data_IF_137627635741
#
_entry.id   IF_137627635741
#
_cell.length_a   1.000
_cell.length_b   1.000
_cell.length_c   1.000
_cell.angle_alpha   90.00
_cell.angle_beta   90.00
_cell.angle_gamma   90.00
#
_symmetry.space_group_name_H-M   'P 1'
#
loop_
_entity.id
_entity.type
_entity.pdbx_description
1 polymer ?
#
# COMPACT_ATOMS: atom_id res chain seq x y z
N UNK A 1 -54.52 -38.74 -39.07
CA UNK A 1 -53.51 -38.44 -38.02
C UNK A 1 -52.85 -39.93 -37.83
N UNK A 2 -52.69 -40.75 -38.96
CA UNK A 2 -51.99 -41.98 -38.08
C UNK A 2 -50.39 -41.80 -39.48
N UNK A 3 -50.29 -40.99 -40.94
CA UNK A 3 -49.06 -40.75 -41.56
C UNK A 3 -47.63 -40.06 -40.59
N UNK A 4 -48.67 -38.76 -39.95
CA UNK A 4 -47.57 -38.17 -39.48
C UNK A 4 -46.78 -38.94 -38.37
N UNK A 5 -47.41 -39.74 -37.62
CA UNK A 5 -46.36 -40.56 -36.60
C UNK A 5 -45.49 -41.37 -37.09
N UNK A 6 -45.40 -42.26 -38.50
CA UNK A 6 -44.83 -42.56 -39.06
C UNK A 6 -43.88 -42.29 -39.75
N UNK A 7 -43.83 -41.01 -40.40
CA UNK A 7 -43.00 -40.12 -41.14
C UNK A 7 -42.24 -39.24 -39.82
N UNK A 8 -42.52 -38.84 -38.94
CA UNK A 8 -41.68 -38.42 -37.33
C UNK A 8 -41.18 -39.84 -36.54
N UNK A 9 -42.03 -40.99 -36.80
CA UNK A 9 -40.53 -42.32 -36.33
C UNK A 9 -39.58 -42.21 -37.46
N UNK A 10 -39.77 -42.12 -38.66
CA UNK A 10 -38.96 -42.83 -39.63
C UNK A 10 -37.85 -41.56 -39.71
N UNK A 11 -38.14 -39.99 -39.27
CA UNK A 11 -36.87 -39.15 -39.43
C UNK A 11 -36.25 -38.98 -37.78
N UNK A 12 -37.04 -39.45 -37.00
CA UNK A 12 -36.02 -39.82 -35.63
C UNK A 12 -35.10 -40.90 -35.81
N UNK A 13 -35.58 -41.87 -36.20
CA UNK A 13 -34.77 -42.92 -36.33
C UNK A 13 -33.18 -42.47 -37.53
N UNK A 14 -33.70 -42.19 -38.31
CA UNK A 14 -32.38 -42.12 -39.35
C UNK A 14 -31.40 -40.69 -38.68
N UNK A 15 -31.86 -40.41 -37.99
CA UNK A 15 -30.70 -38.93 -37.39
C UNK A 15 -30.92 -39.17 -36.16
N UNK A 16 -30.94 -40.74 -35.17
CA UNK A 16 -30.66 -40.55 -33.57
C UNK A 16 -29.57 -40.39 -33.07
N UNK A 17 -28.16 -40.43 -33.85
CA UNK A 17 -27.23 -40.19 -33.78
C UNK A 17 -26.80 -38.25 -33.93
N UNK A 18 -27.68 -37.94 -34.70
CA UNK A 18 -27.71 -36.46 -34.52
C UNK A 18 -28.15 -35.88 -33.51
N UNK A 19 -29.64 -36.33 -32.97
CA UNK A 19 -30.65 -36.53 -31.77
C UNK A 19 -29.43 -36.29 -30.81
N UNK A 20 -28.80 -37.26 -30.47
CA UNK A 20 -27.91 -37.45 -29.49
C UNK A 20 -26.82 -36.80 -29.20
N UNK A 21 -26.25 -36.27 -30.44
CA UNK A 21 -25.42 -35.30 -30.34
C UNK A 21 -26.00 -33.45 -29.89
N UNK A 22 -27.01 -33.44 -30.25
CA UNK A 22 -27.49 -32.12 -29.68
C UNK A 22 -27.81 -32.38 -27.90
N UNK A 23 -28.65 -33.58 -28.01
CA UNK A 23 -28.65 -34.10 -26.50
C UNK A 23 -27.04 -33.81 -25.69
N UNK A 24 -25.82 -34.35 -25.87
CA UNK A 24 -25.12 -34.40 -25.26
C UNK A 24 -24.40 -32.82 -25.91
N UNK A 25 -24.82 -31.94 -26.46
CA UNK A 25 -24.06 -30.86 -26.27
C UNK A 25 -25.26 -29.87 -25.84
N UNK A 26 -26.32 -30.09 -25.18
CA UNK A 26 -27.26 -29.30 -24.35
C UNK A 26 -26.37 -30.09 -22.85
N UNK A 27 -26.54 -31.34 -22.78
CA UNK A 27 -26.08 -31.60 -21.28
C UNK A 27 -24.45 -31.26 -20.93
N UNK A 28 -23.38 -31.14 -22.26
CA UNK A 28 -22.16 -30.67 -21.96
C UNK A 28 -22.11 -28.69 -21.29
N UNK A 29 -23.84 -27.85 -22.55
CA UNK A 29 -23.16 -26.46 -22.08
C UNK A 29 -24.43 -26.30 -20.89
N UNK A 30 -25.09 -27.57 -20.19
CA UNK A 30 -25.88 -27.02 -18.54
C UNK A 30 -24.93 -27.70 -18.04
N UNK A 31 -24.01 -29.06 -18.19
CA UNK A 31 -22.97 -28.75 -16.91
C UNK A 31 -21.77 -27.40 -17.09
N UNK A 32 -21.21 -26.98 -18.30
CA UNK A 32 -20.85 -25.75 -18.03
C UNK A 32 -21.29 -24.63 -17.53
N UNK A 33 -22.81 -24.32 -17.59
CA UNK A 33 -23.69 -23.52 -16.63
C UNK A 33 -23.47 -23.42 -15.41
N UNK A 34 -23.76 -24.85 -14.95
CA UNK A 34 -23.84 -25.04 -13.59
C UNK A 34 -22.36 -24.96 -12.97
N UNK A 35 -21.15 -25.43 -13.76
CA UNK A 35 -19.71 -25.28 -12.87
C UNK A 35 -19.31 -23.98 -13.22
N UNK A 36 -20.02 -22.65 -13.52
CA UNK A 36 -19.85 -21.58 -12.87
C UNK A 36 -18.16 -20.95 -13.25
N UNK A 37 -17.97 -20.90 -14.28
CA UNK A 37 -16.43 -20.74 -14.76
C UNK A 37 -16.44 -19.61 -13.65
N UNK A 38 -15.06 -19.58 -12.78
CA UNK A 38 -15.37 -18.55 -11.73
C UNK A 38 -14.76 -17.33 -12.36
N UNK A 39 -15.27 -16.78 -12.65
CA UNK A 39 -15.35 -15.28 -13.19
C UNK A 39 -15.08 -14.21 -11.88
N UNK A 40 -15.25 -15.22 -11.08
CA UNK A 40 -15.16 -14.41 -9.34
C UNK A 40 -13.67 -13.99 -9.09
N UNK A 41 -12.68 -14.95 -9.37
CA UNK A 41 -11.57 -14.72 -9.77
C UNK A 41 -10.71 -13.59 -10.37
N UNK A 42 -11.22 -12.80 -10.90
CA UNK A 42 -10.92 -11.52 -11.47
C UNK A 42 -10.13 -11.12 -9.97
N UNK A 43 -9.36 -11.28 -9.70
CA UNK A 43 -8.46 -10.54 -8.54
C UNK A 43 -7.54 -9.33 -9.09
N UNK A 44 -8.75 -8.22 -9.11
CA UNK A 44 -8.40 -6.68 -9.02
C UNK A 44 -7.39 -6.68 -8.11
N UNK A 45 -5.88 -6.24 -8.39
CA UNK A 45 -4.96 -6.09 -7.66
C UNK A 45 -5.68 -4.74 -7.27
N UNK A 46 -6.36 -4.81 -6.11
CA UNK A 46 -6.75 -3.56 -5.03
C UNK A 46 -5.45 -3.03 -5.43
N UNK A 47 -5.28 -1.35 -5.66
CA UNK A 47 -4.13 -0.20 -5.41
C UNK A 47 -4.19 -0.12 -4.08
N UNK A 48 -2.75 -0.42 -3.71
CA UNK A 48 -2.21 -0.50 -2.43
C UNK A 48 -1.88 1.02 -2.51
N UNK A 49 -2.36 2.24 -1.56
CA UNK A 49 -2.27 3.74 -0.76
C UNK A 49 -1.25 2.92 0.22
N UNK A 50 0.14 4.07 0.23
CA UNK A 50 0.87 3.74 0.91
C UNK A 50 0.90 5.75 1.69
N UNK A 51 0.95 5.51 2.73
CA UNK A 51 1.01 6.87 3.05
C UNK A 51 2.20 7.20 3.54
N UNK A 52 2.84 8.77 3.28
CA UNK A 52 4.37 8.68 3.52
C UNK A 52 3.77 10.46 4.11
N UNK A 53 3.82 10.32 5.88
CA UNK A 53 3.87 11.60 6.51
C UNK A 53 5.04 12.55 6.42
N UNK A 54 5.18 13.42 6.11
CA UNK A 54 6.06 14.57 6.05
C UNK A 54 5.72 15.22 7.42
N UNK A 55 7.13 15.69 7.97
CA UNK A 55 7.27 16.78 9.43
C UNK A 55 8.24 17.88 8.86
N UNK A 56 8.34 18.67 9.35
CA UNK A 56 9.71 19.66 8.81
C UNK A 56 9.77 20.34 10.49
N UNK A 57 9.33 21.24 11.54
CA UNK A 57 9.48 21.12 12.72
C UNK A 57 8.46 21.21 13.93
N UNK A 58 9.34 20.83 14.61
CA UNK A 58 8.34 20.58 16.15
C UNK A 58 8.26 21.54 17.62
N UNK A 59 7.81 21.48 18.22
CA UNK A 59 6.97 22.82 18.98
C UNK A 59 6.68 22.65 20.29
N UNK A 60 6.76 23.33 21.25
CA UNK A 60 5.81 23.37 22.36
C UNK A 60 4.48 24.25 22.23
N UNK A 61 4.93 25.16 21.16
CA UNK A 61 3.66 26.03 21.09
C UNK A 61 2.42 25.19 20.31
N UNK A 62 1.73 26.37 19.36
CA UNK A 62 0.13 25.83 18.96
C UNK A 62 0.77 25.32 17.54
N UNK A 63 0.64 24.20 16.75
CA UNK A 63 0.73 23.62 15.30
C UNK A 63 0.36 24.68 14.52
N UNK A 64 1.17 24.94 13.41
CA UNK A 64 0.73 25.81 12.04
C UNK A 64 1.40 24.98 10.93
N UNK A 65 1.43 25.59 9.75
CA UNK A 65 1.36 24.83 8.00
C UNK A 65 2.54 24.28 7.90
N UNK A 66 3.83 24.70 8.82
CA UNK A 66 5.35 23.88 8.78
C UNK A 66 5.43 23.20 10.57
N UNK A 67 4.68 23.52 11.04
CA UNK A 67 4.89 23.51 12.88
C UNK A 67 4.06 22.29 13.50
N UNK A 68 4.37 21.24 13.96
CA UNK A 68 3.31 20.79 14.87
C UNK A 68 3.79 20.50 16.41
N UNK A 69 3.03 20.79 17.19
CA UNK A 69 2.62 20.50 18.31
C UNK A 69 3.46 19.27 18.72
N UNK A 70 4.41 19.02 19.83
CA UNK A 70 5.23 17.98 20.48
C UNK A 70 3.97 17.11 20.49
N UNK A 71 3.31 17.50 21.40
CA UNK A 71 2.20 16.10 22.69
C UNK A 71 0.85 15.97 20.90
N UNK A 72 0.88 16.66 19.64
CA UNK A 72 0.26 16.21 18.66
C UNK A 72 0.69 15.29 18.06
N UNK A 73 1.70 15.57 17.63
CA UNK A 73 3.18 14.61 16.78
C UNK A 73 2.76 13.24 17.98
N UNK A 74 2.77 13.42 19.14
CA UNK A 74 2.48 11.86 20.03
C UNK A 74 1.26 11.21 19.95
N UNK A 75 0.41 12.19 19.95
CA UNK A 75 -0.52 11.99 19.85
C UNK A 75 -1.17 10.60 18.59
N UNK A 76 -0.36 11.44 17.38
CA UNK A 76 -0.40 10.99 15.91
C UNK A 76 0.77 9.74 15.89
N UNK A 77 1.56 9.29 16.42
CA UNK A 77 2.21 8.14 16.83
C UNK A 77 1.70 7.00 17.74
N UNK A 78 1.02 7.20 18.81
CA UNK A 78 0.47 6.55 19.90
C UNK A 78 -1.10 6.24 18.42
N UNK A 79 -1.56 6.80 17.90
CA UNK A 79 -2.63 6.61 16.45
C UNK A 79 -2.34 5.53 16.31
N UNK A 80 -0.99 5.67 15.03
CA UNK A 80 -0.43 4.71 14.49
C UNK A 80 -0.38 3.19 15.06
N UNK A 81 0.47 3.32 16.50
CA UNK A 81 0.74 1.84 16.84
C UNK A 81 -0.42 1.64 16.95
N UNK A 82 -1.68 2.14 17.68
CA UNK A 82 -2.25 1.36 18.66
C UNK A 82 -3.51 0.96 17.19
N UNK A 83 -3.73 1.37 15.93
CA UNK A 83 -3.85 0.79 14.86
C UNK A 83 -3.23 -0.28 13.96
N UNK A 84 -2.45 -0.32 14.92
CA UNK A 84 -1.47 -1.83 14.00
C UNK A 84 -0.91 -0.80 12.95
N UNK A 85 -0.60 -0.09 12.62
CA UNK A 85 0.74 0.65 11.07
C UNK A 85 1.53 -0.50 11.54
N UNK A 86 2.29 -0.32 9.92
CA UNK A 86 3.89 -0.57 10.33
C UNK A 86 4.48 0.63 9.49
N UNK A 87 5.05 1.31 10.53
CA UNK A 87 5.71 2.15 10.20
C UNK A 87 7.06 1.48 9.53
N UNK A 88 7.79 1.82 8.70
CA UNK A 88 9.00 1.64 7.83
C UNK A 88 9.40 2.71 7.08
N UNK A 89 10.83 2.13 7.22
CA UNK A 89 11.94 3.63 6.31
C UNK A 89 11.78 3.90 5.17
N UNK A 90 12.23 4.69 4.33
CA UNK A 90 11.78 4.87 3.04
C UNK A 90 13.00 3.79 1.97
N UNK A 91 13.67 3.42 2.89
CA UNK A 91 15.15 2.13 2.36
C UNK A 91 13.90 0.90 2.12
N UNK A 92 13.17 0.95 3.40
CA UNK A 92 12.06 -0.83 3.28
C UNK A 92 11.02 -0.80 1.90
N UNK A 93 10.65 0.54 2.36
CA UNK A 93 9.65 0.62 1.63
C UNK A 93 9.67 0.85 -0.14
N UNK A 94 10.87 1.11 -0.59
CA UNK A 94 11.80 0.76 -2.01
C UNK A 94 12.40 -0.66 -2.28
N UNK A 95 12.63 -1.14 -0.80
CA UNK A 95 13.07 -2.95 -0.71
C UNK A 95 11.47 -3.53 -1.33
N UNK A 96 10.48 -3.29 -0.54
CA UNK A 96 9.84 -4.09 -0.51
C UNK A 96 8.50 -3.65 -1.86
N UNK A 97 8.67 -2.79 -2.16
CA UNK A 97 7.79 -2.48 -3.84
C UNK A 97 8.75 -3.01 -4.89
N UNK A 98 9.72 -3.55 -4.90
CA UNK A 98 10.84 -4.31 -5.77
C UNK A 98 10.65 -5.34 -5.45
N UNK A 99 10.42 -5.95 -4.40
CA UNK A 99 10.51 -7.15 -4.29
C UNK A 99 8.91 -7.53 -4.21
N UNK A 100 7.91 -6.72 -4.46
CA UNK A 100 5.87 -6.92 -4.07
C UNK A 100 5.99 -7.41 -2.39
N UNK A 101 6.53 -7.22 -1.78
CA UNK A 101 6.28 -7.56 -0.55
C UNK A 101 6.41 -6.42 0.33
N UNK A 102 5.16 -5.88 0.92
CA UNK A 102 4.80 -5.30 1.64
C UNK A 102 4.28 -5.75 3.13
N UNK A 103 4.68 -4.52 4.20
CA UNK A 103 3.77 -5.33 5.68
C UNK A 103 2.63 -4.72 5.40
N UNK A 104 1.67 -4.97 6.51
CA UNK A 104 0.21 -4.93 6.35
C UNK A 104 0.04 -3.47 6.68
N UNK A 105 -0.66 -2.68 6.28
CA UNK A 105 -0.83 -1.11 6.41
C UNK A 105 0.27 -0.24 6.66
N UNK A 106 1.34 -0.12 5.87
CA UNK A 106 2.58 0.11 5.52
C UNK A 106 2.50 1.55 5.93
N UNK A 107 3.48 2.40 6.53
CA UNK A 107 3.35 4.18 6.57
C UNK A 107 4.68 4.60 6.31
N UNK A 108 4.97 5.25 6.08
CA UNK A 108 6.78 5.90 6.13
C UNK A 108 6.43 7.31 6.72
N UNK A 109 7.54 7.71 7.06
CA UNK A 109 7.58 9.07 8.31
C UNK A 109 8.63 9.78 7.67
N UNK A 110 8.84 11.10 7.15
CA UNK A 110 9.81 11.78 6.72
C UNK A 110 10.13 13.04 7.64
N UNK A 111 11.16 13.29 7.66
CA UNK A 111 11.04 14.61 8.03
C UNK A 111 12.07 15.86 7.09
N UNK A 112 11.65 16.98 7.29
CA UNK A 112 12.44 18.09 6.05
C UNK A 112 13.22 18.80 6.87
N UNK A 113 14.25 19.71 6.05
CA UNK A 113 14.71 20.81 6.72
C UNK A 113 15.77 20.68 7.53
N UNK A 114 15.95 19.60 8.81
CA UNK A 114 16.97 20.00 9.59
C UNK A 114 16.87 20.56 10.85
N UNK A 115 16.22 20.93 11.18
CA UNK A 115 15.57 21.80 12.23
C UNK A 115 16.24 21.05 13.78
N UNK A 116 16.61 21.46 14.54
CA UNK A 116 17.32 21.39 15.66
C UNK A 116 15.97 20.26 16.80
N UNK A 117 14.54 20.85 16.88
CA UNK A 117 14.17 20.20 17.09
C UNK A 117 13.53 18.65 16.59
N UNK A 118 13.97 18.22 15.37
CA UNK A 118 13.85 16.86 14.92
C UNK A 118 14.48 16.02 15.91
N UNK A 119 15.63 16.38 16.58
CA UNK A 119 16.37 15.68 17.77
C UNK A 119 16.27 15.76 18.87
N UNK A 120 15.98 17.11 19.39
CA UNK A 120 15.40 17.74 20.70
C UNK A 120 14.36 17.10 21.16
N UNK A 121 12.87 17.27 20.09
CA UNK A 121 11.72 16.58 20.55
C UNK A 121 11.08 15.47 19.91
N UNK A 122 11.36 15.40 18.29
CA UNK A 122 10.61 14.40 18.08
C UNK A 122 11.35 12.87 18.16
N UNK A 123 12.55 13.15 18.22
CA UNK A 123 13.40 11.49 18.23
C UNK A 123 13.26 10.84 19.22
N UNK A 124 13.00 11.97 20.50
CA UNK A 124 12.43 10.97 21.81
C UNK A 124 11.21 9.87 21.37
N UNK A 125 9.95 10.90 20.94
CA UNK A 125 8.76 10.22 20.80
C UNK A 125 8.95 9.20 20.01
N UNK A 126 9.65 9.34 18.84
CA UNK A 126 9.82 8.27 17.90
C UNK A 126 10.49 6.85 18.30
N UNK A 127 11.84 7.20 19.20
CA UNK A 127 12.31 6.37 19.49
C UNK A 127 11.19 5.80 20.78
N UNK A 128 10.28 6.21 21.52
CA UNK A 128 9.38 5.60 22.48
C UNK A 128 8.47 4.26 21.62
N UNK A 129 8.09 4.67 20.57
CA UNK A 129 7.61 3.71 19.41
C UNK A 129 8.07 2.87 18.45
N UNK A 130 9.52 2.63 18.64
CA UNK A 130 10.36 2.08 17.68
C UNK A 130 10.01 2.17 16.36
N UNK A 131 9.71 3.77 16.14
CA UNK A 131 9.15 3.85 14.44
C UNK A 131 10.73 4.70 13.78
N UNK A 132 10.67 4.40 12.89
CA UNK A 132 11.80 4.86 12.29
C UNK A 132 10.81 5.54 11.50
N UNK A 133 12.33 6.88 10.45
CA UNK A 133 11.90 8.21 9.94
C UNK A 133 12.89 8.53 9.43
N UNK A 134 12.44 8.72 7.95
CA UNK A 134 13.99 9.64 7.37
C UNK A 134 13.93 11.42 7.36
N UNK A 135 15.46 11.38 7.87
CA UNK A 135 15.61 12.51 7.36
C UNK A 135 15.99 13.37 6.16
N UNK A 136 15.42 14.28 5.90
CA UNK A 136 15.96 14.81 4.49
C UNK A 136 16.82 16.25 4.85
N UNK A 137 18.20 15.88 5.38
CA UNK A 137 18.64 17.47 5.62
C UNK A 137 18.97 18.39 4.28
N UNK A 138 18.60 19.59 4.60
CA UNK A 138 18.89 20.43 3.95
C UNK A 138 20.12 20.88 4.49
N UNK A 139 21.73 20.55 3.90
CA UNK A 139 23.46 20.91 4.39
C UNK A 139 23.50 22.06 4.76
N UNK A 140 22.68 23.07 3.48
CA UNK A 140 23.89 24.46 3.63
C UNK A 140 23.02 25.18 4.76
N UNK A 141 21.99 24.41 5.91
CA UNK A 141 21.42 25.33 6.83
C UNK A 141 21.85 25.28 7.77
N UNK A 142 23.28 23.84 7.82
CA UNK A 142 23.37 23.50 9.25
C UNK A 142 24.89 24.07 9.26
N UNK A 143 25.26 24.51 10.38
CA UNK A 143 26.32 25.41 11.17
C UNK A 143 27.24 24.49 11.10
N UNK A 144 28.29 24.47 10.22
CA UNK A 144 29.06 23.94 10.19
C UNK A 144 30.22 24.59 11.50
N UNK A 145 30.41 23.50 12.06
CA UNK A 145 31.04 23.88 13.29
C UNK A 145 32.56 24.14 12.96
N UNK A 146 32.64 25.46 13.01
CA UNK A 146 34.47 25.91 12.90
C UNK A 146 35.01 25.76 14.26
N UNK A 147 36.04 24.37 14.21
CA UNK A 147 36.81 24.69 15.08
C UNK A 147 37.79 26.03 14.76
N UNK A 148 37.79 26.83 15.53
CA UNK A 148 38.77 27.57 15.66
C UNK A 148 40.08 27.69 16.18
N UNK A 149 40.38 27.10 15.83
CA UNK A 149 42.14 26.55 16.75
C UNK A 149 42.14 28.09 17.74
N UNK A 150 43.00 28.30 18.63
CA UNK A 150 43.26 29.39 19.18
C UNK A 150 44.61 29.77 18.15
N UNK A 151 44.46 31.11 17.88
CA UNK A 151 45.48 31.26 17.13
C UNK A 151 45.58 31.87 15.70
N UNK A 152 44.58 31.04 15.14
CA UNK A 152 44.56 31.38 13.61
C UNK A 152 43.41 31.94 13.36
N UNK A 153 43.53 33.56 12.64
CA UNK A 153 42.94 34.87 12.35
C UNK A 153 42.25 34.11 11.10
N UNK A 154 40.82 33.93 10.57
CA UNK A 154 40.11 33.22 9.59
C UNK A 154 40.41 34.38 8.39
N UNK A 155 40.87 34.10 7.65
CA UNK A 155 41.19 35.27 6.86
C UNK A 155 39.96 34.80 5.54
N UNK A 156 39.17 35.56 4.91
CA UNK A 156 37.92 35.29 4.18
C UNK A 156 38.49 35.68 2.66
#
# INVERSE_FOLDING_TARGET
>A
MIANRKIFHFFLNKNKNLLLIVILLFLLLYICYQNNFPIDNIVYAGEIIIPILTYHNFTENESSSYNINIVEFEKQMDYLAAHNYSVISISELVEGLKQGELPHKPVVITIDDGYKSTFTLAYPVLKKYNFPATLFLYTNFIEKITIVLPGKRLER
#
